data_IF_692650723631
#
_entry.id   IF_692650723631
#
_cell.length_a   1.000
_cell.length_b   1.000
_cell.length_c   1.000
_cell.angle_alpha   90.00
_cell.angle_beta   90.00
_cell.angle_gamma   90.00
#
_symmetry.space_group_name_H-M   'P 1'
#
loop_
_entity.id
_entity.type
_entity.pdbx_description
1 polymer ?
#
# COMPACT_ATOMS: atom_id res chain seq x y z
N UNK A 1 -43.48 25.33 -12.57
CA UNK A 1 -42.17 25.82 -11.24
C UNK A 1 -40.66 25.73 -12.69
N UNK A 2 -40.29 27.01 -12.87
CA UNK A 2 -39.20 26.86 -13.75
C UNK A 2 -37.73 26.87 -13.23
N UNK A 3 -37.19 25.38 -13.83
CA UNK A 3 -35.88 25.39 -12.80
C UNK A 3 -34.80 26.22 -13.56
N UNK A 4 -34.63 27.47 -12.83
CA UNK A 4 -33.54 28.17 -13.75
C UNK A 4 -32.30 27.47 -13.08
N UNK A 5 -31.95 27.04 -14.81
CA UNK A 5 -30.38 26.73 -15.00
C UNK A 5 -29.52 27.50 -14.24
N UNK A 6 -28.11 27.33 -13.47
CA UNK A 6 -27.15 28.04 -13.46
C UNK A 6 -26.35 28.55 -14.52
N UNK A 7 -26.06 29.79 -14.88
CA UNK A 7 -25.14 29.73 -16.07
C UNK A 7 -23.39 29.95 -15.10
N UNK A 8 -23.70 28.65 -15.95
CA UNK A 8 -21.70 28.40 -15.61
C UNK A 8 -21.46 29.33 -16.45
N UNK A 9 -20.46 30.26 -16.11
CA UNK A 9 -18.97 30.83 -16.59
C UNK A 9 -18.18 29.96 -17.08
N UNK A 10 -17.99 29.56 -18.30
CA UNK A 10 -16.25 29.18 -18.26
C UNK A 10 -15.32 29.73 -17.67
N UNK A 11 -14.61 30.03 -16.94
CA UNK A 11 -13.67 30.16 -16.36
C UNK A 11 -12.43 30.17 -17.16
N UNK A 12 -11.11 30.84 -17.70
CA UNK A 12 -9.81 30.25 -18.12
C UNK A 12 -8.91 29.68 -17.49
N UNK A 13 -8.58 28.50 -18.02
CA UNK A 13 -7.70 27.87 -17.59
C UNK A 13 -6.26 28.32 -16.45
N UNK A 14 -6.07 29.69 -17.17
CA UNK A 14 -5.01 30.34 -16.10
C UNK A 14 -5.10 31.31 -15.78
N UNK A 15 -6.70 31.25 -14.76
CA UNK A 15 -6.91 32.02 -13.59
C UNK A 15 -7.30 30.80 -12.48
N UNK A 16 -7.06 29.57 -12.46
CA UNK A 16 -6.99 28.47 -11.48
C UNK A 16 -5.32 28.37 -10.94
N UNK A 17 -4.51 29.19 -11.55
CA UNK A 17 -3.29 28.91 -10.94
C UNK A 17 -3.20 29.35 -9.27
N UNK A 18 -3.85 30.14 -8.47
CA UNK A 18 -3.87 30.49 -7.04
C UNK A 18 -5.03 29.68 -6.41
N UNK A 19 -4.59 29.34 -5.21
CA UNK A 19 -5.26 28.48 -4.38
C UNK A 19 -6.48 29.56 -3.48
N UNK A 20 -5.83 30.89 -3.50
CA UNK A 20 -7.17 31.24 -2.42
C UNK A 20 -8.17 31.67 -3.70
N UNK A 21 -8.27 32.07 -5.06
CA UNK A 21 -9.40 32.08 -5.81
C UNK A 21 -10.09 30.98 -6.44
N UNK A 22 -9.29 29.46 -6.24
CA UNK A 22 -10.34 28.68 -5.86
C UNK A 22 -10.94 28.63 -4.85
N UNK A 23 -10.74 28.83 -3.48
CA UNK A 23 -11.38 28.55 -2.21
C UNK A 23 -12.61 29.47 -1.99
N UNK A 24 -11.88 31.16 -2.60
CA UNK A 24 -13.47 31.96 -2.75
C UNK A 24 -14.26 31.81 -3.76
N UNK A 25 -14.06 31.02 -4.85
CA UNK A 25 -15.22 30.34 -5.69
C UNK A 25 -15.77 29.55 -5.11
N UNK A 26 -15.14 28.25 -4.33
CA UNK A 26 -15.99 26.88 -3.69
C UNK A 26 -16.96 28.02 -2.42
N UNK A 27 -16.72 28.67 -1.90
CA UNK A 27 -17.02 29.68 -0.88
C UNK A 27 -18.56 29.74 -1.46
N UNK A 28 -18.53 30.67 -2.39
CA UNK A 28 -19.49 31.51 -3.10
C UNK A 28 -20.62 30.02 -4.10
N UNK A 29 -20.10 28.92 -4.51
CA UNK A 29 -20.43 27.68 -5.05
C UNK A 29 -21.72 27.23 -3.73
N UNK A 30 -21.28 27.13 -2.21
CA UNK A 30 -21.46 26.78 -1.34
C UNK A 30 -22.58 27.47 -0.87
N UNK A 31 -22.86 28.93 -0.86
CA UNK A 31 -23.24 30.10 -0.68
C UNK A 31 -25.07 29.62 -1.63
N UNK A 32 -24.66 29.30 -2.68
CA UNK A 32 -25.40 28.92 -3.71
C UNK A 32 -26.29 27.51 -3.63
N UNK A 33 -26.08 26.65 -2.72
CA UNK A 33 -26.64 25.61 -2.29
C UNK A 33 -26.03 24.73 -3.09
N UNK A 34 -25.24 24.59 -4.11
CA UNK A 34 -24.26 23.65 -4.75
C UNK A 34 -23.10 23.04 -4.16
N UNK A 35 -23.26 21.90 -3.64
CA UNK A 35 -21.93 21.53 -2.82
C UNK A 35 -20.70 21.05 -3.33
N UNK A 36 -19.79 21.53 -3.73
CA UNK A 36 -18.54 21.58 -4.79
C UNK A 36 -17.29 20.91 -3.39
N UNK A 37 -17.07 19.66 -3.96
CA UNK A 37 -16.08 19.17 -3.49
C UNK A 37 -14.98 18.86 -4.46
N UNK A 38 -13.93 20.12 -4.03
CA UNK A 38 -12.84 20.31 -4.74
C UNK A 38 -11.45 19.63 -4.40
N UNK A 39 -10.80 18.89 -4.73
CA UNK A 39 -9.80 17.65 -4.56
C UNK A 39 -8.60 17.97 -5.81
N UNK A 40 -6.87 17.88 -5.50
CA UNK A 40 -6.47 17.35 -6.23
C UNK A 40 -6.64 16.36 -6.97
N UNK A 41 -6.51 15.93 -8.44
CA UNK A 41 -6.59 14.89 -9.24
C UNK A 41 -5.71 13.44 -8.44
N UNK A 42 -4.39 13.81 -7.93
CA UNK A 42 -3.17 13.18 -7.44
C UNK A 42 -4.42 12.76 -6.20
N UNK A 43 -4.72 13.32 -5.30
CA UNK A 43 -5.39 13.10 -4.40
C UNK A 43 -6.84 11.74 -4.34
N UNK A 44 -7.27 12.00 -5.29
CA UNK A 44 -8.63 11.31 -6.05
C UNK A 44 -7.91 9.74 -6.28
N UNK A 45 -6.72 9.79 -7.18
CA UNK A 45 -6.65 9.11 -7.67
C UNK A 45 -5.71 7.66 -6.51
N UNK A 46 -4.75 8.34 -5.83
CA UNK A 46 -4.23 7.76 -4.59
C UNK A 46 -5.55 7.50 -3.41
N UNK A 47 -6.37 7.81 -3.43
CA UNK A 47 -7.65 6.91 -2.50
C UNK A 47 -8.40 6.09 -2.92
N UNK A 48 -8.49 6.19 -4.91
CA UNK A 48 -9.02 5.15 -4.96
C UNK A 48 -7.87 3.66 -5.17
N UNK A 49 -6.85 4.22 -4.95
CA UNK A 49 -5.68 2.83 -5.55
C UNK A 49 -5.48 2.86 -4.20
N UNK A 50 -4.94 3.67 -3.19
CA UNK A 50 -5.37 3.23 -1.66
C UNK A 50 -6.46 2.40 -0.96
N UNK A 51 -7.49 2.51 -1.45
CA UNK A 51 -8.65 1.68 -1.17
C UNK A 51 -9.03 0.49 -1.89
N UNK A 52 -8.08 -0.04 -3.13
CA UNK A 52 -8.35 -1.23 -3.52
C UNK A 52 -7.46 -1.88 -4.39
N UNK A 53 -6.21 -2.11 -3.27
CA UNK A 53 -5.17 -2.54 -3.47
C UNK A 53 -4.99 -4.49 -3.63
N UNK A 54 -4.59 -4.58 -5.00
CA UNK A 54 -4.50 -5.61 -5.27
C UNK A 54 -3.59 -6.71 -5.46
N UNK A 55 -3.70 -8.10 -4.37
CA UNK A 55 -2.09 -8.70 -3.37
C UNK A 55 -1.93 -9.88 -4.94
N UNK A 56 -0.71 -9.63 -5.31
CA UNK A 56 -0.28 -11.49 -5.79
C UNK A 56 0.19 -12.02 -4.47
N UNK A 57 -0.31 -13.23 -4.16
CA UNK A 57 -0.08 -13.79 -2.72
C UNK A 57 1.04 -14.97 -3.21
N UNK A 58 2.39 -14.39 -2.93
CA UNK A 58 3.26 -15.81 -3.02
C UNK A 58 3.62 -16.24 -1.17
N UNK A 59 2.86 -16.88 -1.30
CA UNK A 59 3.16 -17.87 0.06
C UNK A 59 4.17 -19.27 -0.32
N UNK A 60 4.89 -19.78 0.48
CA UNK A 60 5.67 -20.80 0.10
C UNK A 60 6.03 -21.07 1.43
N UNK A 61 5.68 -21.01 2.91
CA UNK A 61 5.79 -21.50 4.32
C UNK A 61 4.44 -20.86 5.29
N UNK A 62 4.44 -20.95 6.49
CA UNK A 62 3.69 -21.23 6.94
C UNK A 62 3.41 -19.31 7.44
N UNK A 63 4.12 -18.66 7.02
CA UNK A 63 3.60 -17.31 6.83
C UNK A 63 2.35 -17.41 5.81
N UNK A 64 2.39 -18.07 4.84
CA UNK A 64 0.95 -17.96 4.15
C UNK A 64 0.01 -18.47 4.22
N UNK A 65 -0.01 -19.32 5.52
CA UNK A 65 -0.84 -19.63 6.23
C UNK A 65 -1.54 -18.59 6.93
N UNK A 66 -0.87 -17.85 7.61
CA UNK A 66 -1.37 -16.57 8.69
C UNK A 66 -1.97 -15.44 8.09
N UNK A 67 -1.66 -15.96 6.07
CA UNK A 67 -1.88 -15.17 5.57
C UNK A 67 -3.15 -15.88 5.23
N UNK A 68 -3.55 -16.33 4.56
CA UNK A 68 -4.95 -16.80 4.50
C UNK A 68 -5.84 -16.34 5.90
N UNK A 69 -5.61 -16.80 6.82
CA UNK A 69 -6.44 -16.45 8.26
C UNK A 69 -6.42 -15.24 8.36
N UNK A 70 -5.79 -14.08 7.88
CA UNK A 70 -6.45 -13.03 7.38
C UNK A 70 -7.66 -13.01 6.67
N UNK A 71 -7.08 -13.63 5.35
CA UNK A 71 -8.30 -13.18 4.76
C UNK A 71 -9.91 -14.13 5.15
N UNK A 72 -9.87 -14.66 6.71
CA UNK A 72 -10.84 -15.30 7.20
C UNK A 72 -11.75 -14.56 8.08
N UNK A 73 -12.98 -15.28 7.77
CA UNK A 73 -14.73 -13.99 8.44
C UNK A 73 -13.94 -13.31 10.12
N UNK A 74 -13.21 -13.81 10.52
CA UNK A 74 -12.48 -13.19 12.14
C UNK A 74 -11.73 -11.81 11.55
N UNK A 75 -11.07 -11.76 10.76
CA UNK A 75 -9.93 -10.49 10.28
C UNK A 75 -10.46 -9.77 9.40
N UNK A 76 -10.78 -10.62 7.92
CA UNK A 76 -11.58 -10.04 6.84
C UNK A 76 -11.08 -9.20 6.07
N UNK A 77 -10.05 -9.22 5.17
CA UNK A 77 -9.11 -8.16 4.28
C UNK A 77 -10.44 -7.32 4.04
N UNK A 78 -11.72 -7.51 3.06
CA UNK A 78 -12.66 -7.01 2.32
C UNK A 78 -12.77 -5.66 2.82
N UNK A 79 -13.49 -5.70 4.43
CA UNK A 79 -13.33 -4.43 4.73
C UNK A 79 -11.93 -3.39 4.20
N UNK A 80 -11.23 -3.56 4.56
CA UNK A 80 -9.72 -2.66 3.64
C UNK A 80 -9.45 -2.75 2.93
N UNK A 81 -10.41 -3.58 2.10
CA UNK A 81 -9.78 -2.99 0.72
C UNK A 81 -8.86 -4.15 -0.69
N UNK A 82 -8.48 -4.83 0.23
CA UNK A 82 -7.58 -6.05 -0.05
C UNK A 82 -7.71 -7.47 -0.34
N UNK A 83 -9.12 -7.66 -0.28
CA UNK A 83 -9.79 -8.76 -0.60
C UNK A 83 -9.46 -9.59 -1.76
N UNK A 84 -9.35 -8.70 -2.89
CA UNK A 84 -8.82 -9.10 -4.44
C UNK A 84 -7.49 -9.79 -4.36
N UNK A 85 -7.36 -11.38 -4.29
CA UNK A 85 -6.03 -12.14 -4.64
C UNK A 85 -5.82 -11.98 -6.88
N UNK A 86 -4.83 -11.88 -6.85
CA UNK A 86 -5.18 -12.10 -8.33
C UNK A 86 -3.33 -12.84 -8.36
N UNK A 87 -3.64 -14.12 -9.45
CA UNK A 87 -2.77 -15.02 -9.68
C UNK A 87 -1.63 -14.52 -10.80
N UNK A 88 -2.59 -13.48 -11.29
CA UNK A 88 -1.64 -12.95 -12.76
C UNK A 88 -0.75 -11.59 -12.28
N UNK A 89 0.62 -11.80 -12.58
CA UNK A 89 1.19 -10.54 -11.94
C UNK A 89 0.78 -9.16 -12.76
N UNK A 90 0.29 -9.27 -13.85
CA UNK A 90 0.33 -7.92 -14.62
C UNK A 90 -1.18 -7.35 -13.96
N UNK A 91 -1.93 -7.98 -13.24
CA UNK A 91 -3.22 -7.48 -12.71
C UNK A 91 -2.86 -7.07 -11.19
N UNK A 92 -1.94 -7.37 -11.01
CA UNK A 92 -1.28 -7.25 -9.23
C UNK A 92 -1.02 -5.99 -9.39
N UNK A 93 -1.59 -5.07 -8.12
CA UNK A 93 -0.71 -4.07 -7.63
C UNK A 93 0.44 -4.37 -6.72
N UNK A 94 0.27 -5.17 -5.91
CA UNK A 94 1.68 -5.21 -5.05
C UNK A 94 1.70 -7.12 -5.08
N UNK A 95 2.95 -7.20 -4.16
CA UNK A 95 3.05 -8.74 -4.23
C UNK A 95 3.50 -9.22 -2.61
N UNK A 96 2.70 -10.05 -1.80
CA UNK A 96 3.01 -10.08 -0.68
C UNK A 96 3.75 -11.49 -0.28
N UNK A 97 5.02 -11.55 -0.34
CA UNK A 97 6.01 -12.59 0.38
C UNK A 97 6.04 -13.25 1.19
N UNK A 98 5.53 -14.31 1.71
CA UNK A 98 5.11 -14.72 2.99
C UNK A 98 5.66 -16.47 3.26
N UNK A 99 6.93 -16.46 3.78
CA UNK A 99 7.49 -17.59 3.97
C UNK A 99 9.09 -17.89 3.26
N UNK A 100 9.66 -18.49 3.24
CA UNK A 100 10.94 -18.90 2.84
C UNK A 100 11.32 -18.81 1.59
N UNK A 101 12.09 -18.64 0.74
CA UNK A 101 12.78 -18.21 -0.11
C UNK A 101 13.85 -18.89 -0.64
N UNK A 102 13.67 -19.73 -1.45
CA UNK A 102 15.20 -20.71 -1.89
C UNK A 102 15.91 -19.77 -2.57
N UNK A 103 17.08 -20.24 -3.10
CA UNK A 103 18.07 -19.53 -4.30
C UNK A 103 17.16 -20.26 -5.44
N UNK A 104 16.98 -21.48 -5.48
CA UNK A 104 16.24 -22.26 -6.83
C UNK A 104 14.72 -21.38 -6.97
N UNK A 105 14.19 -20.50 -6.51
CA UNK A 105 12.85 -19.67 -6.32
C UNK A 105 13.06 -18.26 -6.95
N UNK A 106 14.34 -17.82 -6.13
CA UNK A 106 14.60 -16.71 -6.20
C UNK A 106 14.50 -15.70 -7.72
N UNK A 107 15.11 -16.89 -9.21
CA UNK A 107 14.76 -15.85 -10.15
C UNK A 107 13.21 -15.54 -10.83
N UNK A 108 12.45 -16.79 -10.14
CA UNK A 108 10.73 -17.00 -10.85
C UNK A 108 10.35 -15.61 -9.60
N UNK A 109 10.88 -16.10 -8.70
CA UNK A 109 10.39 -14.42 -7.89
C UNK A 109 10.35 -12.74 -8.54
N UNK A 110 11.48 -13.27 -8.86
CA UNK A 110 12.01 -11.48 -9.59
C UNK A 110 11.38 -11.73 -11.10
N UNK A 111 11.04 -12.37 -11.73
CA UNK A 111 10.39 -12.95 -13.08
C UNK A 111 9.05 -11.93 -12.60
N UNK A 112 8.09 -12.50 -11.48
CA UNK A 112 6.48 -12.16 -11.21
C UNK A 112 6.98 -10.30 -10.95
N UNK A 113 8.20 -10.37 -10.04
CA UNK A 113 8.09 -8.69 -9.61
C UNK A 113 7.75 -8.09 -11.02
N UNK A 114 8.76 -8.21 -12.11
CA UNK A 114 9.73 -7.42 -13.26
C UNK A 114 8.21 -7.78 -13.92
N UNK A 115 7.37 -8.79 -14.25
CA UNK A 115 6.16 -8.82 -14.90
C UNK A 115 4.74 -7.43 -14.23
N UNK A 116 4.90 -7.15 -13.13
CA UNK A 116 4.12 -6.21 -12.10
C UNK A 116 3.74 -4.87 -12.91
N UNK A 117 2.78 -4.46 -13.35
CA UNK A 117 2.46 -2.99 -13.53
C UNK A 117 2.77 -1.79 -12.51
N UNK A 118 3.71 -0.78 -13.22
CA UNK A 118 4.00 0.38 -12.40
C UNK A 118 2.86 0.98 -11.72
N UNK A 119 2.24 1.65 -10.83
CA UNK A 119 3.43 1.53 -9.41
C UNK A 119 3.23 0.17 -8.97
N UNK A 120 4.36 -0.64 -8.69
CA UNK A 120 4.22 -1.84 -7.62
C UNK A 120 4.77 -2.01 -6.83
N UNK A 121 4.36 -2.80 -5.38
CA UNK A 121 4.34 -2.58 -4.02
C UNK A 121 5.14 -4.04 -3.45
N UNK A 122 6.31 -4.38 -2.49
CA UNK A 122 6.44 -5.38 -2.24
C UNK A 122 6.34 -5.04 -1.06
N UNK A 123 5.46 -6.36 -0.12
CA UNK A 123 5.30 -6.77 1.54
C UNK A 123 6.18 -7.89 2.13
N UNK A 124 7.33 -7.70 2.65
CA UNK A 124 7.95 -8.51 3.39
C UNK A 124 7.11 -9.28 4.75
N UNK A 125 6.49 -10.62 4.70
CA UNK A 125 5.87 -11.21 6.08
C UNK A 125 6.51 -12.27 6.54
N UNK A 126 7.39 -12.09 7.71
CA UNK A 126 7.96 -12.84 8.46
C UNK A 126 9.03 -12.80 8.38
N UNK A 127 9.74 -13.24 9.59
CA UNK A 127 11.37 -13.18 9.69
C UNK A 127 12.14 -13.93 8.30
N UNK A 128 11.43 -15.33 8.01
CA UNK A 128 12.22 -16.08 6.52
C UNK A 128 12.24 -14.67 5.77
N UNK A 129 11.35 -14.17 5.18
CA UNK A 129 11.13 -13.19 4.51
C UNK A 129 12.01 -11.70 4.61
N UNK A 130 12.70 -11.57 5.39
CA UNK A 130 13.14 -10.27 6.42
C UNK A 130 14.88 -10.51 6.72
N UNK A 131 15.17 -11.88 6.96
CA UNK A 131 16.83 -12.10 7.30
C UNK A 131 16.69 -13.33 7.33
N UNK A 132 15.76 -14.45 6.08
CA UNK A 132 16.17 -16.10 6.35
C UNK A 132 15.94 -16.50 7.69
N UNK A 133 15.24 -16.17 8.71
CA UNK A 133 14.87 -16.23 10.20
C UNK A 133 15.51 -17.62 10.80
N UNK A 134 14.89 -18.75 10.91
CA UNK A 134 15.54 -19.61 11.48
C UNK A 134 15.97 -20.46 10.16
N UNK A 135 16.01 -20.73 9.14
CA UNK A 135 16.73 -21.13 7.98
C UNK A 135 17.97 -19.99 7.90
N UNK A 136 18.19 -19.05 8.39
CA UNK A 136 19.40 -18.16 7.91
C UNK A 136 20.56 -18.77 8.04
N UNK A 137 21.05 -19.68 8.67
CA UNK A 137 22.02 -20.64 8.55
C UNK A 137 21.85 -21.82 7.44
N UNK A 138 21.49 -21.74 6.63
CA UNK A 138 20.53 -22.72 5.54
C UNK A 138 21.51 -22.57 4.23
N UNK A 139 22.30 -22.75 3.70
CA UNK A 139 22.56 -22.71 2.16
C UNK A 139 21.98 -22.40 1.16
N UNK A 140 20.79 -22.75 1.28
CA UNK A 140 20.00 -22.99 0.11
C UNK A 140 18.71 -21.71 0.42
N UNK A 141 19.01 -21.13 1.41
CA UNK A 141 17.74 -19.74 2.08
C UNK A 141 18.49 -18.75 1.96
N UNK A 142 17.90 -18.03 0.44
CA UNK A 142 17.83 -16.11 0.63
C UNK A 142 17.75 -15.44 1.93
N UNK A 143 18.83 -14.79 1.91
CA UNK A 143 18.78 -14.19 3.71
C UNK A 143 17.81 -12.54 3.78
N UNK A 144 17.07 -12.70 2.51
CA UNK A 144 16.42 -11.80 3.04
C UNK A 144 15.88 -11.74 1.75
N UNK A 145 14.80 -10.93 1.37
CA UNK A 145 14.07 -11.09 0.23
C UNK A 145 14.11 -9.02 -0.84
N UNK A 146 15.13 -8.35 0.54
CA UNK A 146 15.40 -7.25 0.11
C UNK A 146 17.07 -7.26 -1.05
N UNK A 147 17.56 -8.78 -0.72
CA UNK A 147 18.46 -9.05 -1.76
C UNK A 147 17.83 -9.33 -3.50
N UNK A 148 16.77 -9.66 -3.23
CA UNK A 148 16.20 -9.50 -4.90
C UNK A 148 15.62 -8.58 -5.27
N UNK A 149 14.83 -7.95 -4.52
CA UNK A 149 13.83 -7.01 -5.03
C UNK A 149 13.33 -6.10 -3.99
N UNK A 150 13.32 -4.24 -4.15
CA UNK A 150 12.93 -3.18 -3.19
C UNK A 150 11.85 -3.73 -2.17
N UNK A 151 11.87 -3.55 -1.21
CA UNK A 151 11.14 -3.88 0.11
C UNK A 151 10.67 -2.55 0.79
N UNK A 152 8.53 -2.22 0.41
CA UNK A 152 7.97 -1.26 0.67
C UNK A 152 7.45 -1.73 2.49
N UNK A 153 6.92 -2.59 3.02
CA UNK A 153 7.19 -2.83 4.44
C UNK A 153 7.21 -4.21 4.43
N UNK A 154 7.48 -4.31 6.09
CA UNK A 154 8.72 -5.12 6.46
C UNK A 154 7.75 -5.41 8.01
N UNK A 155 6.93 -6.94 8.09
CA UNK A 155 6.24 -7.49 8.76
C UNK A 155 7.01 -8.65 9.97
N UNK A 156 7.29 -8.47 10.83
CA UNK A 156 8.47 -9.58 11.85
C UNK A 156 7.15 -10.06 12.25
N UNK A 157 7.76 -11.42 12.47
CA UNK A 157 7.08 -12.26 13.25
C UNK A 157 7.78 -13.69 12.88
N UNK A 158 7.54 -14.88 13.38
CA UNK A 158 7.90 -15.87 13.07
C UNK A 158 6.32 -17.33 13.92
N UNK A 159 5.34 -17.24 12.37
CA UNK A 159 4.76 -16.28 12.16
C UNK A 159 4.19 -14.89 12.45
N UNK A 160 4.18 -14.07 11.79
CA UNK A 160 3.10 -12.69 12.45
C UNK A 160 2.17 -12.99 12.49
N UNK A 161 0.97 -12.28 13.94
CA UNK A 161 -0.13 -12.36 13.82
C UNK A 161 -0.94 -12.15 12.72
N UNK A 162 -2.66 -11.92 12.18
CA UNK A 162 -2.74 -11.47 11.41
C UNK A 162 -3.31 -9.71 12.01
N UNK A 163 -3.47 -9.49 12.91
CA UNK A 163 -3.36 -8.25 13.32
C UNK A 163 -2.26 -7.21 12.64
N UNK A 164 -0.76 -8.25 12.99
CA UNK A 164 0.36 -7.25 12.36
C UNK A 164 0.21 -7.32 11.08
N UNK A 165 -0.31 -8.15 9.93
CA UNK A 165 -0.55 -8.23 8.77
C UNK A 165 -1.20 -6.90 8.30
N UNK A 166 -2.46 -6.90 9.02
CA UNK A 166 -3.09 -5.88 8.57
C UNK A 166 -3.02 -4.68 8.81
N UNK A 167 -2.18 -4.17 10.05
CA UNK A 167 -1.42 -3.07 10.05
C UNK A 167 -0.63 -2.81 9.52
N UNK A 168 0.17 -3.54 8.85
CA UNK A 168 1.42 -3.66 8.44
C UNK A 168 0.62 -3.30 6.95
N UNK A 169 -0.23 -3.29 6.26
CA UNK A 169 -1.18 -3.19 5.14
C UNK A 169 -1.78 -1.49 5.25
N UNK A 170 -2.08 -1.32 6.34
CA UNK A 170 -2.85 -0.06 6.94
C UNK A 170 -1.63 0.94 6.52
N UNK A 171 -0.25 0.75 6.90
CA UNK A 171 1.04 1.47 6.91
C UNK A 171 0.83 2.08 5.18
N UNK A 172 1.14 0.30 4.46
CA UNK A 172 1.31 0.74 2.88
C UNK A 172 -0.06 1.25 2.46
N UNK A 173 -1.16 1.52 2.71
CA UNK A 173 -2.49 2.31 2.19
C UNK A 173 -1.90 4.18 2.68
N UNK A 174 -1.15 4.28 3.61
CA UNK A 174 -0.83 5.59 4.40
C UNK A 174 0.19 6.20 3.11
N UNK A 175 1.31 5.15 2.64
CA UNK A 175 2.17 5.39 2.03
C UNK A 175 1.38 5.77 1.12
N UNK A 176 0.73 5.33 -0.25
CA UNK A 176 0.05 5.25 -1.04
C UNK A 176 -0.89 6.47 -1.59
N UNK A 177 -1.49 7.07 -0.18
CA UNK A 177 -2.16 8.14 0.14
C UNK A 177 -1.18 9.67 -0.45
N UNK A 178 -0.11 9.34 0.16
CA UNK A 178 0.80 10.82 0.14
C UNK A 178 1.98 10.44 -1.05
N UNK A 179 1.47 9.18 -1.90
CA UNK A 179 2.43 9.14 -3.03
C UNK A 179 2.11 10.18 -4.44
N UNK A 180 2.91 10.97 -4.80
CA UNK A 180 2.52 12.01 -6.16
C UNK A 180 2.55 11.22 -7.22
N UNK A 181 1.52 10.43 -7.71
CA UNK A 181 1.08 10.31 -8.80
C UNK A 181 1.54 10.60 -10.79
N UNK A 182 1.28 11.94 -10.70
CA UNK A 182 1.69 12.83 -11.49
C UNK A 182 2.92 13.33 -11.03
N UNK A 183 4.01 13.44 -11.81
CA UNK A 183 5.12 14.16 -11.92
C UNK A 183 6.00 13.82 -10.61
N UNK A 184 5.63 12.29 -10.48
CA UNK A 184 6.86 11.83 -9.16
C UNK A 184 7.86 10.97 -10.41
N UNK A 185 8.94 11.59 -9.91
CA UNK A 185 10.26 10.87 -10.62
C UNK A 185 10.29 9.69 -10.38
N UNK A 186 10.39 8.75 -11.81
CA UNK A 186 10.39 7.67 -11.72
C UNK A 186 10.29 6.45 -10.43
N UNK A 187 9.39 5.61 -10.69
CA UNK A 187 9.43 5.05 -9.66
C UNK A 187 10.54 3.72 -9.25
N UNK A 188 11.00 3.93 -10.78
CA UNK A 188 12.56 2.82 -10.98
C UNK A 188 13.84 3.26 -10.63
N UNK A 189 14.04 4.97 -10.79
CA UNK A 189 14.97 5.56 -9.57
C UNK A 189 14.84 5.19 -8.37
N UNK A 190 13.83 4.98 -8.42
CA UNK A 190 13.74 4.71 -6.23
C UNK A 190 13.89 3.41 -6.13
N UNK A 191 13.48 2.20 -7.17
CA UNK A 191 13.90 1.00 -6.79
C UNK A 191 15.62 0.82 -6.96
N UNK A 192 16.15 1.23 -7.76
CA UNK A 192 17.82 1.14 -7.83
C UNK A 192 18.42 1.87 -6.99
N UNK A 193 18.10 3.37 -6.29
CA UNK A 193 18.73 3.62 -5.15
C UNK A 193 17.86 2.83 -4.21
N UNK A 194 16.87 2.29 -3.90
CA UNK A 194 16.72 1.37 -3.01
C UNK A 194 17.66 0.26 -2.77
N UNK A 195 18.54 -0.35 -3.52
CA UNK A 195 19.11 -1.30 -3.93
C UNK A 195 20.47 -0.78 -3.60
N UNK A 196 21.16 0.28 -3.55
CA UNK A 196 22.56 1.13 -3.54
C UNK A 196 22.57 1.80 -1.97
N UNK A 197 21.25 1.17 -1.42
CA UNK A 197 21.95 2.33 0.25
C UNK A 197 21.52 3.81 0.10
N UNK A 198 20.60 3.81 0.97
CA UNK A 198 20.10 5.46 0.93
C UNK A 198 20.90 6.52 0.84
N UNK A 199 20.78 7.50 -0.20
CA UNK A 199 21.88 8.88 0.20
C UNK A 199 20.65 9.58 1.04
N UNK A 200 21.73 10.49 1.97
CA UNK A 200 21.31 11.19 2.63
C UNK A 200 19.86 12.05 2.30
N UNK A 201 19.53 12.17 1.45
CA UNK A 201 18.90 13.14 0.90
C UNK A 201 17.48 12.34 0.80
N UNK A 202 17.61 11.10 0.54
CA UNK A 202 16.40 10.21 0.56
C UNK A 202 16.09 10.19 2.07
N UNK A 203 16.60 10.29 3.13
CA UNK A 203 16.26 10.11 4.49
C UNK A 203 15.49 11.32 4.73
N UNK A 204 15.45 12.80 4.37
CA UNK A 204 15.30 14.45 4.87
C UNK A 204 13.27 13.96 3.89
N UNK A 205 13.21 13.38 2.82
CA UNK A 205 11.76 13.11 2.52
C UNK A 205 11.18 11.90 3.01
N UNK A 206 10.90 11.72 4.17
CA UNK A 206 10.22 10.81 5.69
C UNK A 206 9.76 9.38 4.56
N UNK A 207 9.46 8.81 3.59
CA UNK A 207 8.79 8.13 2.85
C UNK A 207 9.41 7.53 2.07
N UNK A 208 10.67 7.72 1.53
CA UNK A 208 11.28 6.72 0.83
C UNK A 208 12.06 5.33 1.37
N UNK A 209 11.76 5.41 3.36
CA UNK A 209 12.29 3.90 4.00
C UNK A 209 10.96 3.41 3.63
N UNK A 210 11.47 1.57 4.06
CA UNK A 210 10.43 0.92 4.41
C UNK A 210 10.10 0.75 5.32
N UNK A 211 9.22 0.53 5.32
CA UNK A 211 8.22 0.58 6.97
C UNK A 211 8.46 -0.80 7.32
N UNK A 212 8.75 -1.03 8.47
CA UNK A 212 9.38 -1.56 9.57
C UNK A 212 7.84 -1.35 10.35
N UNK A 213 7.21 -2.69 10.53
CA UNK A 213 6.07 -2.80 11.56
C UNK A 213 6.61 -3.25 12.81
N UNK A 214 7.03 -2.35 13.73
CA UNK A 214 7.48 -3.18 15.14
C UNK A 214 7.32 -3.57 16.05
N UNK A 215 5.51 -2.32 16.29
CA UNK A 215 5.12 -3.18 17.36
C UNK A 215 3.29 -2.70 16.73
N UNK A 216 2.14 -3.48 16.80
CA UNK A 216 0.76 -2.83 16.75
C UNK A 216 0.33 -2.19 17.82
N UNK A 217 -0.05 -1.03 17.54
CA UNK A 217 -0.70 -0.08 18.86
C UNK A 217 -1.86 -1.48 19.59
N UNK A 218 -2.12 -1.42 20.70
CA UNK A 218 -2.95 -1.84 21.58
C UNK A 218 -4.44 -1.49 21.11
N UNK A 219 -4.70 -0.22 20.87
CA UNK A 219 -5.82 0.38 20.48
C UNK A 219 -6.27 -0.21 19.13
N UNK A 220 -5.57 -0.01 17.98
CA UNK A 220 -5.85 -1.19 16.87
C UNK A 220 -6.43 -2.45 17.19
N UNK A 221 -5.59 -3.14 17.67
CA UNK A 221 -6.30 -4.59 18.61
C UNK A 221 -7.58 -4.19 19.06
N UNK A 222 -7.50 -3.47 20.16
CA UNK A 222 -8.97 -3.23 20.57
C UNK A 222 -10.12 -3.21 19.61
N UNK A 223 -9.85 -1.86 18.42
CA UNK A 223 -10.74 -1.92 17.29
C UNK A 223 -11.32 -2.34 16.46
N UNK A 224 -10.68 -3.49 16.22
CA UNK A 224 -10.82 -4.66 15.60
C UNK A 224 -11.43 -5.84 16.61
N UNK A 225 -11.58 -5.88 17.70
CA UNK A 225 -12.48 -6.99 18.73
C UNK A 225 -13.54 -6.04 18.70
N UNK A 226 -13.61 -4.69 19.27
CA UNK A 226 -15.06 -4.38 18.87
C UNK A 226 -16.16 -3.96 17.94
N UNK A 227 -15.77 -4.14 16.56
CA UNK A 227 -16.18 -4.37 15.29
C UNK A 227 -16.77 -5.64 15.40
N UNK A 228 -15.70 -6.57 15.37
CA UNK A 228 -16.48 -7.88 15.61
C UNK A 228 -17.64 -8.20 16.61
N UNK A 229 -17.46 -7.65 17.68
CA UNK A 229 -18.45 -7.66 18.75
C UNK A 229 -19.76 -7.35 18.37
N UNK A 230 -19.84 -6.37 17.22
CA UNK A 230 -21.07 -5.66 16.82
C UNK A 230 -21.44 -6.29 15.27
N UNK A 231 -20.73 -7.07 14.80
CA UNK A 231 -21.29 -7.83 13.67
C UNK A 231 -21.92 -9.30 14.47
N UNK A 232 -21.80 -9.47 15.81
CA UNK A 232 -22.49 -11.05 16.02
C UNK A 232 -23.63 -11.11 16.94
N UNK A 233 -24.10 -9.68 16.90
CA UNK A 233 -25.51 -8.82 17.44
C UNK A 233 -26.54 -8.64 16.55
#
# INVERSE_FOLDING_TARGET
MEIRKPKIKSIPYEEFKDNESLEQLVKELNEGGVNVITGSLDQLINWGRSNSLWSLTFGTSCCGIEFMAVGCARYDFSRFGFEVTRNSPRQADLIMTAGTITHKMAPAFKRLYDEMAEPKYVVAVGGCTISGGPFKSSYHVVKGIDEIVPVDVYIPGCPPRPEAILYGMMQLQRKVKVEKFFGGANHKQNAEERKLGLSNEAIASGWKKPIVVTDVPEDFVQELKQTQKEDTK
#
